data_IF_660327750770
#
_entry.id   IF_660327750770
#
_cell.length_a   1.000
_cell.length_b   1.000
_cell.length_c   1.000
_cell.angle_alpha   90.00
_cell.angle_beta   90.00
_cell.angle_gamma   90.00
#
_symmetry.space_group_name_H-M   'P 1'
#
loop_
_entity.id
_entity.type
_entity.pdbx_description
1 polymer ?
#
# COMPACT_ATOMS: atom_id res chain seq x y z
N UNK A 1 -6.95 -4.45 -3.75
CA UNK A 1 -7.23 -3.47 -5.28
C UNK A 1 -6.22 -2.07 -4.75
N UNK A 2 -5.85 -1.50 -5.46
CA UNK A 2 -4.91 0.29 -5.21
C UNK A 2 -5.85 1.14 -5.26
N UNK A 3 -5.84 1.97 -4.37
CA UNK A 3 -7.01 2.86 -4.15
C UNK A 3 -6.51 4.78 -4.17
N UNK A 4 -5.12 4.37 -4.30
CA UNK A 4 -4.70 5.94 -4.96
C UNK A 4 -3.12 5.13 -4.95
N UNK A 5 -2.77 6.11 -5.76
CA UNK A 5 -1.06 5.96 -5.60
C UNK A 5 -0.71 7.48 -6.61
N UNK A 6 1.14 7.75 -6.04
CA UNK A 6 1.67 8.52 -5.96
C UNK A 6 2.91 8.59 -6.39
N UNK A 7 3.44 9.10 -7.38
CA UNK A 7 5.08 9.51 -7.14
C UNK A 7 5.41 10.92 -6.38
N UNK A 8 6.49 10.26 -5.10
CA UNK A 8 6.76 11.27 -4.43
C UNK A 8 8.67 10.97 -4.52
N UNK A 9 8.79 12.35 -3.85
CA UNK A 9 10.42 12.82 -3.82
C UNK A 9 10.73 12.09 -2.46
N UNK A 10 11.60 11.81 -2.21
CA UNK A 10 12.85 11.32 -1.20
C UNK A 10 13.45 9.52 -0.99
N UNK A 11 13.42 9.15 0.24
CA UNK A 11 13.60 7.84 0.65
C UNK A 11 12.92 6.90 -0.45
N UNK A 12 11.60 7.25 -0.59
CA UNK A 12 10.72 6.20 -1.04
C UNK A 12 10.32 7.13 -2.40
N UNK A 13 10.23 6.06 -3.27
CA UNK A 13 9.97 6.19 -5.11
C UNK A 13 8.61 6.60 -5.45
N UNK A 14 7.56 5.91 -4.30
CA UNK A 14 6.13 5.31 -4.59
C UNK A 14 5.56 5.20 -3.06
N UNK A 15 4.52 5.92 -2.99
CA UNK A 15 3.10 5.33 -1.89
C UNK A 15 1.85 5.27 -2.57
N UNK A 16 1.57 4.13 -2.40
CA UNK A 16 0.56 3.53 -2.73
C UNK A 16 -0.35 3.62 -1.36
N UNK A 17 -1.58 3.22 -1.68
CA UNK A 17 -2.45 2.98 -0.82
C UNK A 17 -3.56 1.90 -1.21
N UNK A 18 -3.48 0.38 -0.63
CA UNK A 18 -4.32 -0.48 -0.89
C UNK A 18 -5.16 -0.79 0.06
N UNK A 19 -6.28 -2.19 -0.68
CA UNK A 19 -6.95 -2.24 0.57
C UNK A 19 -7.19 -3.75 -0.48
N UNK A 20 -6.51 -4.74 1.02
CA UNK A 20 -6.72 -6.22 0.46
C UNK A 20 -7.71 -6.80 1.34
N UNK A 21 -9.23 -7.76 1.26
CA UNK A 21 -9.59 -8.21 1.42
C UNK A 21 -9.24 -9.27 2.70
N UNK A 22 -7.89 -9.71 3.10
CA UNK A 22 -7.25 -10.06 3.97
C UNK A 22 -6.00 -10.43 3.95
N UNK A 23 -5.35 -10.86 4.75
CA UNK A 23 -3.37 -10.72 5.08
C UNK A 23 -2.95 -11.64 3.73
N UNK A 24 -3.31 -12.85 3.68
CA UNK A 24 -2.75 -13.69 2.34
C UNK A 24 -2.78 -12.95 0.62
N UNK A 25 -4.18 -12.10 0.62
CA UNK A 25 -3.81 -11.25 -0.76
C UNK A 25 -2.91 -10.16 -0.69
N UNK A 26 -2.99 -9.93 0.89
CA UNK A 26 -2.09 -8.44 1.00
C UNK A 26 -0.55 -9.11 0.63
N UNK A 27 -0.27 -9.63 1.33
CA UNK A 27 0.82 -10.67 1.42
C UNK A 27 1.57 -11.04 -0.41
N UNK A 28 0.66 -11.81 -1.16
CA UNK A 28 0.79 -11.73 -2.52
C UNK A 28 0.99 -10.67 -3.14
N UNK A 29 0.00 -9.70 -3.31
CA UNK A 29 0.29 -8.30 -3.69
C UNK A 29 1.91 -7.55 -3.47
N UNK A 30 2.28 -7.84 -1.86
CA UNK A 30 3.37 -7.07 -1.68
C UNK A 30 4.59 -8.21 -2.07
N UNK A 31 4.69 -9.46 -2.28
CA UNK A 31 5.59 -10.46 -3.17
C UNK A 31 5.81 -10.18 -4.78
N UNK A 32 4.81 -9.80 -5.08
CA UNK A 32 4.48 -9.71 -6.42
C UNK A 32 5.10 -8.05 -6.96
N UNK A 33 4.81 -7.10 -5.99
CA UNK A 33 5.52 -5.89 -6.07
C UNK A 33 7.39 -6.15 -6.37
N UNK A 34 7.60 -6.65 -5.35
CA UNK A 34 9.06 -6.37 -4.90
C UNK A 34 10.13 -7.03 -6.45
N UNK A 35 9.22 -7.52 -7.50
CA UNK A 35 10.18 -7.42 -8.35
C UNK A 35 9.80 -5.90 -9.20
N UNK A 36 9.67 -5.27 -8.38
CA UNK A 36 9.52 -3.94 -9.09
C UNK A 36 10.53 -2.87 -7.96
N UNK A 37 10.98 -3.81 -7.05
CA UNK A 37 12.04 -2.86 -6.14
C UNK A 37 11.82 -3.39 -4.45
N UNK A 38 12.61 -2.91 -3.81
CA UNK A 38 11.84 -3.16 -2.19
C UNK A 38 10.76 -2.63 -1.72
N UNK A 39 9.03 -3.13 -1.20
CA UNK A 39 8.40 -2.00 -0.66
C UNK A 39 8.78 -1.82 0.67
N UNK A 40 8.21 -0.96 1.49
CA UNK A 40 7.98 -0.81 2.68
C UNK A 40 6.39 -0.68 3.00
N UNK A 41 5.95 -1.74 3.95
CA UNK A 41 4.18 -1.70 4.06
C UNK A 41 4.11 -1.59 5.80
N UNK A 42 3.10 -0.77 5.60
CA UNK A 42 2.50 -0.31 6.98
C UNK A 42 0.53 -0.50 6.75
N UNK A 43 0.40 -1.19 8.04
CA UNK A 43 -0.77 -1.65 7.87
C UNK A 43 -1.90 -0.70 9.05
N UNK A 44 -2.96 0.12 8.29
CA UNK A 44 -3.87 0.41 8.78
C UNK A 44 -4.54 0.50 9.78
N UNK A 45 -4.96 0.19 10.98
CA UNK A 45 -5.86 -0.55 12.16
C UNK A 45 -7.06 0.50 12.55
N UNK A 46 -7.04 1.69 11.82
CA UNK A 46 -7.92 2.53 11.99
C UNK A 46 -8.08 3.93 11.31
N UNK A 47 -9.18 4.44 10.71
CA UNK A 47 -9.61 5.73 9.94
C UNK A 47 -10.01 6.51 10.79
N UNK A 48 -8.94 7.72 10.63
CA UNK A 48 -10.20 9.43 11.07
C UNK A 48 -11.48 9.21 10.73
N UNK A 49 -12.54 9.40 10.88
CA UNK A 49 -14.02 9.57 10.53
C UNK A 49 -14.04 10.55 9.38
N UNK A 50 -12.87 11.36 9.07
CA UNK A 50 -13.05 12.22 8.07
C UNK A 50 -12.34 11.70 6.19
N UNK A 51 -11.80 10.53 6.76
CA UNK A 51 -11.37 9.69 5.52
C UNK A 51 -12.51 8.92 4.94
N UNK A 52 -12.95 9.98 4.01
CA UNK A 52 -13.96 9.47 3.04
C UNK A 52 -13.59 8.38 2.17
N UNK A 53 -13.73 6.76 2.25
CA UNK A 53 -13.11 5.56 1.47
C UNK A 53 -13.73 5.73 0.00
#
# INVERSE_FOLDING_TARGET
MVLKYYRIAGYYSYLVKVVAENMEILEDFVDESMQFGTPSTHIVFSSTVTDSI
#
